data_IF_245123154029
#
_entry.id   IF_245123154029
#
_cell.length_a   1.000
_cell.length_b   1.000
_cell.length_c   1.000
_cell.angle_alpha   90.00
_cell.angle_beta   90.00
_cell.angle_gamma   90.00
#
_symmetry.space_group_name_H-M   'P 1'
#
loop_
_entity.id
_entity.type
_entity.pdbx_description
1 polymer ?
#
# COMPACT_ATOMS: atom_id res chain seq x y z
N UNK A 1 -3.86 -11.00 -8.32
CA UNK A 1 -3.52 -10.03 -8.54
C UNK A 1 -4.79 -8.93 -8.99
N UNK A 2 -4.62 -7.64 -8.31
CA UNK A 2 -6.14 -6.73 -8.22
C UNK A 2 -5.97 -6.23 -9.78
N UNK A 3 -7.39 -6.37 -10.55
CA UNK A 3 -7.66 -6.31 -11.83
C UNK A 3 -7.88 -5.17 -11.87
N UNK A 4 -7.61 -3.63 -10.67
CA UNK A 4 -8.36 -2.35 -10.79
C UNK A 4 -6.88 -1.55 -10.32
N UNK A 5 -6.96 -0.29 -11.00
CA UNK A 5 -5.91 0.77 -10.64
C UNK A 5 -5.95 0.79 -9.47
N UNK A 6 -4.93 1.32 -8.74
CA UNK A 6 -4.95 1.89 -7.22
C UNK A 6 -3.75 2.67 -7.38
N UNK A 7 -3.95 3.19 -6.45
CA UNK A 7 -2.90 4.32 -5.77
C UNK A 7 -2.09 3.54 -4.34
N UNK A 8 -0.24 3.82 -5.10
CA UNK A 8 0.33 3.40 -3.63
C UNK A 8 1.12 4.22 -2.91
N UNK A 9 0.72 4.67 -1.53
CA UNK A 9 1.99 5.65 -1.19
C UNK A 9 2.29 5.23 -0.35
N UNK A 10 3.95 4.56 -0.33
CA UNK A 10 4.74 3.88 0.82
C UNK A 10 5.75 4.98 1.59
N UNK A 11 5.63 4.72 3.23
CA UNK A 11 6.18 5.17 4.04
C UNK A 11 6.89 4.62 4.96
N UNK A 12 8.36 4.82 5.29
CA UNK A 12 9.15 4.40 5.93
C UNK A 12 9.07 4.49 7.58
N UNK A 13 8.13 5.27 7.79
CA UNK A 13 7.92 5.73 8.80
C UNK A 13 6.45 6.18 9.29
N UNK A 14 5.92 5.97 10.37
CA UNK A 14 4.37 6.64 10.26
C UNK A 14 4.40 7.73 9.87
N UNK A 15 2.82 8.00 8.68
CA UNK A 15 2.79 8.74 8.31
C UNK A 15 2.25 10.14 9.07
N UNK A 16 2.32 11.63 9.10
CA UNK A 16 1.77 12.60 9.81
C UNK A 16 0.26 12.88 9.60
N UNK A 17 -0.60 13.02 10.30
CA UNK A 17 -1.91 13.61 9.70
C UNK A 17 -1.78 14.61 8.10
N UNK A 18 -1.32 15.23 8.09
CA UNK A 18 -0.69 15.60 6.85
C UNK A 18 -0.35 15.25 5.32
N UNK A 19 0.47 14.29 5.31
CA UNK A 19 1.01 12.96 4.37
C UNK A 19 -0.38 12.51 4.00
N UNK A 20 -0.82 12.14 5.28
CA UNK A 20 -2.49 11.07 4.85
C UNK A 20 -3.27 11.60 3.95
N UNK A 21 -3.62 13.05 4.28
CA UNK A 21 -4.44 14.25 3.35
C UNK A 21 -3.69 14.20 2.36
N UNK A 22 -2.15 14.43 1.70
CA UNK A 22 -1.75 14.46 0.70
C UNK A 22 -2.16 13.84 -0.32
N UNK A 23 -2.14 12.18 0.43
CA UNK A 23 -2.23 11.36 -0.11
C UNK A 23 -3.84 11.21 -0.57
N UNK A 24 -4.68 11.53 0.04
CA UNK A 24 -6.74 11.60 -0.45
C UNK A 24 -6.63 12.60 -1.14
N UNK A 25 -5.56 14.02 -1.36
CA UNK A 25 -5.85 14.70 -2.42
C UNK A 25 -5.52 14.43 -4.12
N UNK A 26 -3.71 13.23 -3.52
CA UNK A 26 -3.52 13.04 -4.99
C UNK A 26 -4.88 11.58 -5.52
N UNK A 27 -4.74 11.04 -4.64
CA UNK A 27 -6.40 10.01 -5.14
C UNK A 27 -7.62 10.73 -5.75
N UNK A 28 -8.18 11.65 -5.08
CA UNK A 28 -9.04 12.40 -5.74
C UNK A 28 -9.15 13.51 -6.82
N UNK A 29 -7.56 14.06 -7.08
CA UNK A 29 -7.27 14.39 -8.10
C UNK A 29 -7.32 13.82 -9.48
N UNK A 30 -6.96 12.12 -9.26
CA UNK A 30 -6.74 11.01 -10.29
C UNK A 30 -8.08 10.79 -10.53
N UNK A 31 -9.00 10.89 -9.67
CA UNK A 31 -10.59 10.54 -9.77
C UNK A 31 -11.02 11.41 -10.74
N UNK A 32 -10.66 12.78 -10.55
CA UNK A 32 -11.41 13.63 -11.30
C UNK A 32 -10.74 13.81 -12.73
N UNK A 33 -9.28 13.34 -12.72
CA UNK A 33 -8.64 13.13 -14.61
C UNK A 33 -9.40 12.12 -14.65
N UNK A 34 -9.53 10.88 -14.32
CA UNK A 34 -10.42 9.55 -14.52
C UNK A 34 -11.71 10.36 -15.18
N UNK A 35 -12.87 10.63 -14.29
CA UNK A 35 -14.34 11.44 -14.76
C UNK A 35 -14.05 11.91 -16.04
N UNK A 36 -13.12 13.16 -15.86
CA UNK A 36 -13.01 14.22 -17.19
C UNK A 36 -12.77 13.44 -18.46
N UNK A 37 -11.69 12.29 -18.66
CA UNK A 37 -11.39 11.52 -19.62
C UNK A 37 -12.35 10.40 -20.18
N UNK A 38 -13.04 9.69 -19.22
CA UNK A 38 -14.38 9.13 -19.69
C UNK A 38 -15.68 10.25 -19.88
N UNK A 39 -16.08 11.32 -19.61
CA UNK A 39 -17.18 11.95 -20.22
C UNK A 39 -16.19 12.79 -21.78
N UNK A 40 -15.47 12.74 -22.24
CA UNK A 40 -14.49 12.86 -23.21
C UNK A 40 -14.34 11.52 -24.34
N UNK A 41 -14.74 10.62 -24.12
CA UNK A 41 -14.88 9.41 -24.80
C UNK A 41 -15.79 9.17 -25.94
N UNK A 42 -15.46 9.05 -27.12
CA UNK A 42 -17.02 8.44 -27.88
C UNK A 42 -17.22 7.24 -28.42
N UNK A 43 -18.30 6.55 -28.02
CA UNK A 43 -19.40 7.03 -26.90
C UNK A 43 -19.30 7.59 -25.62
N UNK A 44 -19.48 8.45 -25.60
CA UNK A 44 -19.39 8.48 -23.94
C UNK A 44 -19.62 7.68 -23.04
N UNK A 45 -18.84 6.92 -22.17
CA UNK A 45 -18.95 6.63 -21.06
C UNK A 45 -18.70 7.09 -19.77
N UNK A 46 -20.05 6.70 -18.92
CA UNK A 46 -20.07 7.12 -17.38
C UNK A 46 -19.52 6.24 -16.54
N UNK A 47 -17.91 6.49 -15.79
CA UNK A 47 -17.34 5.93 -14.95
C UNK A 47 -17.79 4.95 -13.66
N UNK A 48 -17.81 4.24 -13.47
CA UNK A 48 -19.01 3.73 -12.10
C UNK A 48 -17.86 4.32 -11.01
N UNK A 49 -18.41 4.09 -10.13
CA UNK A 49 -17.84 3.77 -8.16
C UNK A 49 -17.03 2.93 -8.40
N UNK A 50 -17.14 1.69 -8.66
CA UNK A 50 -16.46 0.73 -8.80
C UNK A 50 -14.99 0.44 -9.44
N UNK A 51 -15.07 1.19 -10.71
CA UNK A 51 -13.77 1.61 -11.08
C UNK A 51 -12.93 2.25 -11.20
N UNK A 52 -13.00 3.36 -9.67
CA UNK A 52 -12.87 4.65 -8.90
C UNK A 52 -11.17 3.62 -9.04
N UNK A 53 -10.32 4.20 -8.59
CA UNK A 53 -8.88 3.49 -7.89
C UNK A 53 -9.33 3.74 -6.17
N UNK A 54 -8.72 2.67 -5.69
CA UNK A 54 -8.48 2.85 -4.03
C UNK A 54 -6.95 3.35 -3.83
N UNK A 55 -6.95 4.23 -2.93
CA UNK A 55 -5.67 4.38 -2.23
C UNK A 55 -5.54 3.59 -1.42
N UNK A 56 -3.86 2.76 -1.23
CA UNK A 56 -3.28 1.97 0.07
C UNK A 56 -1.70 3.07 -0.16
N UNK A 57 -1.86 3.51 1.39
CA UNK A 57 -0.73 3.69 2.27
C UNK A 57 -0.17 2.77 3.14
N UNK A 58 0.83 2.53 2.67
CA UNK A 58 1.90 1.88 3.20
C UNK A 58 2.64 1.73 3.97
N UNK A 59 2.38 1.68 5.51
CA UNK A 59 3.88 2.07 6.34
C UNK A 59 4.40 1.17 7.17
N UNK A 60 5.54 1.57 7.71
CA UNK A 60 5.74 0.53 8.44
C UNK A 60 5.35 0.10 9.39
N UNK A 61 4.82 1.32 10.16
CA UNK A 61 3.92 1.41 11.72
C UNK A 61 3.22 2.63 11.95
N UNK A 62 2.13 2.51 12.56
CA UNK A 62 0.81 3.31 12.91
C UNK A 62 0.22 2.97 14.49
N UNK A 63 0.45 4.44 15.13
CA UNK A 63 -0.25 4.16 16.37
C UNK A 63 -2.17 3.90 16.27
N UNK A 64 -2.38 3.94 17.58
CA UNK A 64 -3.52 4.07 17.78
C UNK A 64 -4.47 5.55 17.28
N UNK A 65 -3.45 6.26 17.94
CA UNK A 65 -4.14 7.98 18.10
C UNK A 65 -4.04 8.18 16.22
N UNK A 66 -3.25 7.97 15.64
CA UNK A 66 -3.50 7.82 13.78
C UNK A 66 -4.52 7.36 13.63
N UNK A 67 -4.49 6.53 13.74
CA UNK A 67 -5.27 5.31 13.06
C UNK A 67 -7.28 5.72 13.56
N UNK A 68 -7.45 5.88 14.27
CA UNK A 68 -8.64 6.72 15.46
C UNK A 68 -8.80 8.29 14.99
N UNK A 69 -7.89 8.91 14.61
CA UNK A 69 -8.10 9.96 14.29
C UNK A 69 -8.53 10.29 13.13
N UNK A 70 -8.33 9.13 11.62
CA UNK A 70 -8.87 8.75 10.73
C UNK A 70 -10.01 8.18 10.82
N UNK A 71 -10.52 7.52 11.95
CA UNK A 71 -11.55 6.33 11.48
C UNK A 71 -11.42 4.80 10.99
N UNK A 72 -9.89 4.93 10.85
CA UNK A 72 -9.15 3.73 10.38
C UNK A 72 -9.74 2.66 10.77
N UNK A 73 -10.48 1.53 10.59
CA UNK A 73 -10.45 0.21 11.08
C UNK A 73 -10.66 -1.04 10.54
N UNK A 74 -10.27 -2.24 11.12
CA UNK A 74 -10.43 -3.41 10.83
C UNK A 74 -11.62 -3.69 10.36
N UNK A 75 -11.68 -4.71 9.22
CA UNK A 75 -13.19 -5.14 8.76
C UNK A 75 -12.58 -6.64 8.79
N UNK A 76 -12.84 -7.45 9.92
CA UNK A 76 -12.74 -8.43 10.45
C UNK A 76 -14.01 -9.01 10.04
N UNK A 77 -14.60 -10.50 9.62
CA UNK A 77 -13.35 -11.43 9.39
C UNK A 77 -12.26 -11.30 7.66
N UNK A 78 -13.07 -10.09 6.72
CA UNK A 78 -12.80 -9.99 5.54
C UNK A 78 -11.47 -9.64 5.45
N UNK A 79 -10.35 -9.01 6.32
CA UNK A 79 -9.62 -8.75 6.39
C UNK A 79 -8.91 -8.74 7.33
N UNK A 80 -7.29 -9.29 7.17
CA UNK A 80 -6.46 -9.68 8.07
C UNK A 80 -5.90 -8.33 9.30
N UNK A 81 -5.13 -8.62 10.28
CA UNK A 81 -4.74 -7.60 10.98
C UNK A 81 -3.55 -6.99 9.94
N UNK A 82 -3.22 -5.66 10.66
CA UNK A 82 -2.54 -4.51 9.97
C UNK A 82 -3.56 -3.70 9.05
N UNK A 83 -4.82 -4.31 8.16
CA UNK A 83 -4.96 -3.52 7.20
C UNK A 83 -6.49 -2.31 7.74
N UNK A 84 -6.26 -1.51 7.66
CA UNK A 84 -7.25 -0.48 8.36
C UNK A 84 -7.95 0.22 7.15
N UNK A 85 -9.34 0.45 6.94
CA UNK A 85 -10.01 0.70 6.27
C UNK A 85 -10.38 2.50 6.61
N UNK A 86 -10.49 3.10 5.37
CA UNK A 86 -11.17 4.43 5.96
C UNK A 86 -12.89 3.89 5.80
N UNK A 87 -13.40 5.24 5.79
CA UNK A 87 -14.89 5.72 5.31
C UNK A 87 -14.74 5.25 3.54
N UNK A 88 -15.63 3.78 3.37
CA UNK A 88 -15.91 3.35 2.18
C UNK A 88 -15.93 4.80 1.01
N UNK A 89 -16.52 6.35 1.44
CA UNK A 89 -16.64 6.80 0.29
C UNK A 89 -15.18 7.73 0.13
N UNK A 90 -14.47 7.26 0.97
CA UNK A 90 -12.82 8.20 1.18
C UNK A 90 -11.89 7.13 -0.15
N UNK A 91 -12.34 5.59 -0.25
CA UNK A 91 -12.04 4.37 -0.93
C UNK A 91 -10.19 4.38 -0.38
N UNK A 92 -9.94 4.84 0.67
CA UNK A 92 -8.83 4.79 1.39
C UNK A 92 -8.36 3.51 2.42
N UNK A 93 -6.88 2.81 2.31
CA UNK A 93 -6.72 2.27 3.62
C UNK A 93 -5.30 1.99 3.60
N UNK A 94 -5.07 2.05 5.05
CA UNK A 94 -4.06 2.18 5.49
C UNK A 94 -3.43 0.72 6.56
N UNK A 95 -2.22 0.34 5.62
CA UNK A 95 -1.46 -1.36 5.80
C UNK A 95 -0.14 -0.59 6.62
N UNK A 96 -0.43 -1.41 7.53
CA UNK A 96 1.07 -1.19 8.71
C UNK A 96 1.74 -2.68 8.48
N UNK A 97 2.65 -2.16 8.35
CA UNK A 97 3.19 -3.67 7.70
C UNK A 97 3.91 -4.56 9.13
N UNK A 98 4.29 -4.07 10.32
CA UNK A 98 4.38 -4.61 11.48
C UNK A 98 3.61 -5.39 12.27
N UNK A 99 2.27 -4.93 11.89
CA UNK A 99 0.80 -5.56 12.21
C UNK A 99 0.45 -7.14 11.16
N UNK A 100 0.71 -7.13 9.72
CA UNK A 100 0.53 -7.89 9.25
C UNK A 100 1.06 -9.45 9.73
N UNK A 101 -0.35 -10.41 9.75
CA UNK A 101 0.32 -11.91 9.99
C UNK A 101 1.46 -12.28 9.12
N UNK A 102 2.12 -13.34 9.63
CA UNK A 102 3.17 -14.04 9.06
C UNK A 102 2.72 -15.11 8.24
N UNK A 103 2.51 -14.76 6.74
CA UNK A 103 2.12 -15.49 5.78
C UNK A 103 2.60 -15.09 4.40
N UNK A 104 2.39 -15.92 3.89
CA UNK A 104 3.46 -15.35 2.27
C UNK A 104 2.09 -14.66 1.50
N UNK A 105 0.88 -15.03 1.69
CA UNK A 105 0.56 -13.49 0.95
C UNK A 105 0.99 -12.04 1.37
N UNK A 106 1.11 -11.89 2.78
CA UNK A 106 1.64 -10.48 3.11
C UNK A 106 3.14 -10.28 3.42
N UNK A 107 3.93 -11.21 2.77
CA UNK A 107 5.45 -11.23 2.80
C UNK A 107 5.86 -10.16 1.86
N UNK A 108 5.52 -9.62 1.00
CA UNK A 108 5.45 -8.69 -0.25
C UNK A 108 5.46 -7.58 0.64
N UNK A 109 4.32 -7.09 1.46
CA UNK A 109 4.28 -5.98 2.23
C UNK A 109 5.31 -5.70 3.40
N UNK A 110 5.95 -6.88 4.15
CA UNK A 110 6.35 -7.17 4.83
C UNK A 110 8.22 -6.92 4.65
N UNK A 111 8.49 -6.92 3.99
CA UNK A 111 9.57 -6.59 2.98
C UNK A 111 9.93 -4.75 3.01
N UNK A 112 8.40 -3.86 2.98
CA UNK A 112 8.39 -2.86 3.04
C UNK A 112 8.93 -2.33 4.66
N UNK A 113 8.28 -3.58 5.15
CA UNK A 113 8.71 -3.09 7.28
C UNK A 113 9.87 -2.66 7.34
N UNK A 114 9.92 -2.84 8.81
CA UNK A 114 11.52 -2.40 9.43
C UNK A 114 12.00 -3.04 10.79
N UNK A 115 13.09 -3.26 10.80
CA UNK A 115 13.18 -4.12 12.33
C UNK A 115 12.95 -5.73 11.54
N UNK A 116 13.05 -6.41 13.14
CA UNK A 116 12.62 -7.39 12.81
C UNK A 116 11.08 -8.17 11.86
N UNK A 117 10.25 -7.32 11.78
CA UNK A 117 9.41 -7.72 10.63
C UNK A 117 10.01 -7.76 8.96
N UNK A 118 10.93 -6.85 8.76
CA UNK A 118 12.09 -6.47 7.44
C UNK A 118 12.46 -7.95 7.87
N UNK A 119 13.57 -7.84 8.83
CA UNK A 119 14.52 -9.17 8.87
C UNK A 119 13.79 -10.67 8.52
N UNK A 120 12.67 -10.86 9.39
CA UNK A 120 12.13 -12.30 9.04
C UNK A 120 11.57 -12.26 7.41
N UNK A 121 11.20 -11.38 6.76
CA UNK A 121 10.43 -11.17 5.53
C UNK A 121 11.54 -11.77 5.05
N UNK A 122 12.61 -11.28 4.81
CA UNK A 122 13.96 -11.15 4.02
C UNK A 122 14.19 -12.86 4.22
N UNK A 123 14.41 -13.39 5.32
CA UNK A 123 14.66 -14.87 5.99
C UNK A 123 13.88 -15.80 5.29
N UNK A 124 12.60 -15.22 5.07
CA UNK A 124 11.46 -16.20 4.69
C UNK A 124 11.92 -16.17 2.81
N UNK A 125 11.71 -15.05 2.13
CA UNK A 125 12.39 -15.21 0.80
C UNK A 125 13.71 -15.95 0.25
N UNK A 126 14.54 -15.93 1.42
CA UNK A 126 16.00 -16.72 1.19
C UNK A 126 15.19 -17.88 1.19
N UNK A 127 14.68 -18.61 1.92
CA UNK A 127 14.11 -19.83 1.82
C UNK A 127 13.11 -20.37 0.61
N UNK A 128 12.70 -19.26 -0.07
CA UNK A 128 11.59 -19.81 -1.29
C UNK A 128 13.12 -20.49 -2.30
N UNK A 129 12.17 -21.34 -3.25
CA UNK A 129 13.01 -21.92 -4.09
C UNK A 129 13.94 -20.55 -5.39
N UNK A 130 15.07 -21.08 -5.91
CA UNK A 130 15.64 -20.53 -6.29
C UNK A 130 15.23 -20.11 -7.72
N UNK A 131 14.18 -20.10 -8.14
CA UNK A 131 13.17 -19.99 -9.50
C UNK A 131 12.21 -19.33 -9.40
N UNK A 132 11.94 -18.84 -7.88
CA UNK A 132 10.96 -17.77 -7.64
C UNK A 132 11.00 -16.34 -7.40
N UNK A 133 10.06 -15.95 -8.09
CA UNK A 133 10.24 -14.37 -8.84
C UNK A 133 10.40 -13.44 -7.52
N UNK A 134 10.10 -14.04 -6.58
CA UNK A 134 9.97 -13.28 -5.65
C UNK A 134 11.08 -12.86 -5.22
N UNK A 135 11.89 -14.12 -4.42
CA UNK A 135 13.02 -14.67 -4.07
C UNK A 135 14.07 -13.41 -5.80
N UNK A 136 13.94 -13.70 -6.64
CA UNK A 136 14.48 -13.21 -7.83
C UNK A 136 14.97 -11.70 -7.53
N UNK A 137 13.53 -11.20 -7.45
CA UNK A 137 13.01 -9.79 -7.11
C UNK A 137 13.67 -8.66 -6.32
N UNK A 138 13.75 -9.54 -5.01
CA UNK A 138 14.65 -9.22 -3.63
C UNK A 138 16.02 -8.83 -4.02
N UNK A 139 16.54 -10.55 -4.85
CA UNK A 139 17.95 -9.83 -5.05
C UNK A 139 18.15 -8.24 -5.86
N UNK A 140 17.10 -8.40 -6.56
CA UNK A 140 17.56 -7.21 -7.59
C UNK A 140 17.59 -5.86 -7.06
N UNK A 141 16.59 -6.00 -5.99
CA UNK A 141 16.29 -4.55 -4.61
C UNK A 141 17.15 -4.25 -4.21
N UNK A 142 18.24 -5.33 -3.71
CA UNK A 142 20.00 -5.39 -3.06
C UNK A 142 20.12 -4.05 -3.46
N UNK A 143 20.68 -4.16 -4.78
CA UNK A 143 21.16 -3.81 -6.14
C UNK A 143 20.79 -2.16 -6.11
N UNK A 144 19.54 -2.16 -5.90
CA UNK A 144 19.03 -0.71 -6.18
C UNK A 144 19.07 -0.11 -5.00
N UNK A 145 19.00 -0.91 -3.38
CA UNK A 145 19.57 -0.26 -2.10
C UNK A 145 20.82 0.33 -2.44
N UNK A 146 21.90 -0.51 -2.73
CA UNK A 146 23.09 0.29 -2.62
C UNK A 146 23.30 1.12 -3.35
N UNK A 147 22.90 1.04 -4.32
CA UNK A 147 22.85 2.42 -5.39
C UNK A 147 21.75 3.68 -4.85
N UNK A 148 21.27 3.82 -4.03
CA UNK A 148 20.93 5.33 -3.33
C UNK A 148 21.28 5.47 -1.79
N UNK A 149 22.42 4.79 -1.75
CA UNK A 149 23.11 4.56 -0.36
C UNK A 149 24.32 6.06 -0.50
N UNK A 150 24.07 6.54 -1.35
CA UNK A 150 25.05 7.76 -1.48
C UNK A 150 24.73 9.18 -2.02
N UNK A 151 24.04 9.77 -1.40
CA UNK A 151 24.10 11.40 -1.20
C UNK A 151 23.89 11.75 0.28
N UNK A 152 24.66 12.12 0.49
CA UNK A 152 25.06 13.55 1.75
C UNK A 152 23.60 13.26 2.91
#
# INVERSE_FOLDING_TARGET
>A
MTTKACLLEPFRKQPSKVEIRQCMLKLFALHGELIRQANKSTPKKSLSENALPNLWIITTSASDNLLNFFEARLKLPQWNEGVYFLNQGLRSAIVVADQLPTTAETLWLRILGKGKTQQQAIDEIMALPKGDALRNNVFHAKVFARKNFSVK
#
